data_IF_228352686155
#
_entry.id   IF_228352686155
#
_cell.length_a   1.000
_cell.length_b   1.000
_cell.length_c   1.000
_cell.angle_alpha   90.00
_cell.angle_beta   90.00
_cell.angle_gamma   90.00
#
_symmetry.space_group_name_H-M   'P 1'
#
loop_
_entity.id
_entity.type
_entity.pdbx_description
1 polymer ?
#
# COMPACT_ATOMS: atom_id res chain seq x y z
N UNK A 1 -29.82 -35.69 28.48
CA UNK A 1 -30.05 -37.26 28.09
C UNK A 1 -29.82 -37.72 26.84
N UNK A 2 -28.59 -38.64 26.39
CA UNK A 2 -28.82 -39.39 25.36
C UNK A 2 -28.26 -39.13 24.00
N UNK A 3 -27.10 -39.54 23.51
CA UNK A 3 -27.03 -40.85 23.40
C UNK A 3 -27.57 -40.64 21.92
N UNK A 4 -27.13 -41.73 20.45
CA UNK A 4 -26.32 -42.11 20.26
C UNK A 4 -26.25 -42.41 18.94
N UNK A 5 -24.86 -42.54 18.01
CA UNK A 5 -24.89 -43.66 16.77
C UNK A 5 -25.04 -42.68 15.31
N UNK A 6 -24.02 -43.24 14.47
CA UNK A 6 -23.58 -44.14 13.65
C UNK A 6 -23.81 -44.58 12.35
N UNK A 7 -23.12 -44.19 11.02
CA UNK A 7 -22.86 -45.06 10.52
C UNK A 7 -22.13 -44.72 8.69
N UNK A 8 -21.17 -45.33 8.74
CA UNK A 8 -20.25 -45.29 7.04
C UNK A 8 -21.17 -45.65 5.86
N UNK A 9 -20.87 -44.93 4.65
CA UNK A 9 -20.82 -45.22 3.29
C UNK A 9 -19.58 -45.08 2.25
N UNK A 10 -18.89 -46.43 1.80
CA UNK A 10 -18.45 -46.02 1.00
C UNK A 10 -18.84 -46.04 -0.49
N UNK A 11 -17.72 -45.32 -1.30
CA UNK A 11 -18.17 -45.05 -2.86
C UNK A 11 -16.82 -46.32 -3.56
N UNK A 12 -17.49 -47.17 -4.60
CA UNK A 12 -17.01 -48.08 -5.13
C UNK A 12 -16.84 -47.28 -6.77
N UNK A 13 -15.28 -47.37 -6.61
CA UNK A 13 -14.89 -46.82 -8.27
C UNK A 13 -14.99 -47.96 -9.28
N UNK A 14 -15.46 -48.09 -10.42
CA UNK A 14 -15.26 -49.52 -11.66
C UNK A 14 -14.79 -48.86 -12.42
N UNK A 15 -13.62 -49.67 -13.16
CA UNK A 15 -12.96 -50.02 -14.18
C UNK A 15 -13.38 -49.26 -15.68
N UNK A 16 -12.65 -48.80 -15.95
CA UNK A 16 -12.66 -48.43 -17.47
C UNK A 16 -10.72 -48.49 -17.93
N UNK A 17 -10.75 -49.71 -18.76
CA UNK A 17 -9.73 -50.69 -19.71
C UNK A 17 -9.56 -49.32 -21.00
N UNK A 18 -8.52 -49.39 -21.40
CA UNK A 18 -8.18 -48.65 -22.76
C UNK A 18 -6.68 -49.14 -22.96
N UNK A 19 -6.88 -50.22 -24.19
CA UNK A 19 -5.38 -50.85 -24.81
C UNK A 19 -4.11 -50.36 -25.00
N UNK A 20 -3.15 -50.72 -24.47
CA UNK A 20 -1.86 -51.01 -25.08
C UNK A 20 -1.33 -50.97 -26.43
N UNK A 21 -1.23 -50.58 -27.49
CA UNK A 21 -0.74 -50.80 -28.65
C UNK A 21 0.92 -50.93 -28.50
N UNK A 22 1.64 -51.30 -29.17
CA UNK A 22 3.31 -51.75 -28.95
C UNK A 22 3.72 -51.34 -29.87
N UNK A 23 5.30 -51.19 -29.40
CA UNK A 23 6.71 -50.99 -30.51
C UNK A 23 7.02 -50.14 -31.39
N UNK A 24 7.69 -49.73 -31.81
CA UNK A 24 9.60 -49.91 -31.50
C UNK A 24 10.05 -49.00 -32.66
N UNK A 25 11.38 -48.26 -32.35
CA UNK A 25 12.43 -47.89 -33.32
C UNK A 25 12.68 -46.50 -33.24
N UNK A 26 13.24 -45.89 -32.76
CA UNK A 26 14.88 -45.74 -32.63
C UNK A 26 15.51 -44.15 -32.30
N UNK A 27 16.63 -44.32 -31.31
CA UNK A 27 17.03 -42.89 -31.43
C UNK A 27 17.69 -42.47 -30.39
N UNK A 28 18.56 -42.60 -29.63
CA UNK A 28 19.53 -42.08 -28.90
C UNK A 28 19.40 -41.26 -27.32
N UNK A 29 20.52 -42.02 -26.43
CA UNK A 29 21.04 -41.20 -25.54
C UNK A 29 20.55 -40.44 -24.39
N UNK A 30 20.26 -40.35 -23.06
CA UNK A 30 20.47 -40.28 -22.02
C UNK A 30 20.11 -40.47 -20.56
N UNK A 31 20.29 -41.21 -19.64
CA UNK A 31 20.71 -41.54 -18.40
C UNK A 31 20.19 -40.42 -17.58
N UNK A 32 18.86 -40.38 -17.19
CA UNK A 32 19.63 -39.96 -15.38
C UNK A 32 18.19 -39.61 -14.71
N UNK A 33 17.76 -41.14 -14.24
CA UNK A 33 17.73 -41.43 -12.67
C UNK A 33 16.34 -40.63 -11.77
N UNK A 34 15.11 -40.55 -12.06
CA UNK A 34 13.89 -40.36 -10.91
C UNK A 34 13.62 -40.98 -9.56
N UNK A 35 14.70 -40.76 -8.66
CA UNK A 35 14.54 -40.72 -7.15
C UNK A 35 13.99 -39.91 -6.71
N UNK A 36 12.72 -40.13 -6.37
CA UNK A 36 11.97 -39.37 -5.54
C UNK A 36 12.32 -39.26 -3.75
N UNK A 37 12.71 -37.87 -3.01
CA UNK A 37 12.41 -38.04 -2.10
C UNK A 37 12.17 -36.48 -1.32
N UNK A 38 10.78 -36.65 -0.97
CA UNK A 38 10.18 -35.90 0.40
C UNK A 38 10.07 -34.96 0.63
N UNK A 39 9.13 -34.47 0.70
CA UNK A 39 8.52 -32.85 1.73
C UNK A 39 8.56 -31.47 0.87
N UNK A 40 7.46 -30.85 0.61
CA UNK A 40 7.69 -29.45 1.70
C UNK A 40 6.11 -29.11 1.31
N UNK A 41 5.19 -28.96 2.10
CA UNK A 41 3.86 -27.87 2.40
C UNK A 41 3.35 -27.64 1.40
N UNK A 42 2.09 -27.70 0.69
CA UNK A 42 1.31 -27.07 0.00
C UNK A 42 1.37 -25.37 0.42
N UNK A 43 2.27 -24.75 -0.08
CA UNK A 43 2.10 -23.13 0.03
C UNK A 43 0.81 -22.41 -0.90
N UNK A 44 -0.36 -22.55 0.23
CA UNK A 44 -1.77 -22.03 -0.90
C UNK A 44 -0.95 -20.28 -1.32
N UNK A 45 -1.28 -20.25 -2.26
CA UNK A 45 -0.45 -18.86 -2.32
C UNK A 45 -1.93 -17.81 -2.81
N UNK A 46 -1.85 -16.98 -1.56
CA UNK A 46 -2.88 -15.80 -1.38
C UNK A 46 -2.67 -14.40 -2.27
N UNK A 47 -2.86 -13.80 -3.18
CA UNK A 47 -2.83 -12.70 -3.86
C UNK A 47 -3.74 -11.82 -3.62
N UNK A 48 -3.71 -10.81 -3.20
CA UNK A 48 -5.01 -9.90 -3.44
C UNK A 48 -4.17 -8.40 -4.17
N UNK A 49 -4.54 -8.08 -5.64
CA UNK A 49 -4.19 -6.97 -6.27
C UNK A 49 -5.49 -5.76 -6.30
N UNK A 50 -5.02 -4.84 -5.94
CA UNK A 50 -5.82 -3.73 -6.17
C UNK A 50 -5.16 -2.65 -6.91
N UNK A 51 -5.85 -1.91 -7.65
CA UNK A 51 -4.84 -0.68 -8.86
C UNK A 51 -5.06 -1.62 -10.01
N UNK A 52 -4.59 -0.23 -10.97
CA UNK A 52 -4.79 -1.06 -12.62
C UNK A 52 -3.43 -1.15 -12.84
N UNK A 53 -3.29 -2.26 -13.33
CA UNK A 53 -2.30 -3.33 -13.79
C UNK A 53 -2.21 -2.90 -15.40
N UNK A 54 -0.85 -2.59 -15.58
CA UNK A 54 -0.33 -2.39 -17.21
C UNK A 54 0.32 -3.61 -17.46
N UNK A 55 0.41 -4.86 -17.72
CA UNK A 55 1.43 -5.78 -18.32
C UNK A 55 1.01 -7.32 -17.68
N UNK A 56 1.71 -8.37 -17.61
CA UNK A 56 1.49 -9.84 -17.56
C UNK A 56 1.77 -10.16 -16.27
N UNK A 57 0.85 -10.76 -15.70
CA UNK A 57 1.20 -11.62 -14.47
C UNK A 57 1.42 -12.70 -14.51
N UNK A 58 2.64 -13.28 -14.22
CA UNK A 58 2.67 -14.66 -14.11
C UNK A 58 2.92 -15.34 -12.69
N UNK A 59 2.07 -16.51 -12.16
CA UNK A 59 2.34 -16.58 -11.39
C UNK A 59 2.70 -18.48 -11.44
N UNK A 60 3.36 -18.84 -10.32
CA UNK A 60 4.07 -20.64 -10.17
C UNK A 60 5.41 -20.27 -9.51
N UNK A 61 5.46 -21.48 -8.23
CA UNK A 61 6.12 -21.48 -7.74
C UNK A 61 7.89 -21.27 -8.14
N UNK A 62 8.60 -20.97 -7.26
CA UNK A 62 10.00 -20.39 -7.91
C UNK A 62 10.44 -19.11 -8.60
N UNK A 63 9.42 -18.29 -8.64
CA UNK A 63 9.59 -17.08 -9.41
C UNK A 63 9.87 -16.08 -8.55
N UNK A 64 11.39 -15.22 -8.57
CA UNK A 64 12.10 -14.86 -8.18
C UNK A 64 11.32 -13.09 -8.96
N UNK A 65 10.09 -12.27 -9.09
CA UNK A 65 9.91 -11.87 -9.74
C UNK A 65 10.56 -10.27 -9.33
N UNK A 66 12.28 -9.67 -9.65
CA UNK A 66 12.74 -8.60 -9.11
C UNK A 66 11.69 -7.37 -10.08
N UNK A 67 10.94 -6.88 -9.57
CA UNK A 67 9.96 -5.78 -10.26
C UNK A 67 11.39 -4.38 -10.21
N UNK A 68 11.97 -4.19 -12.41
CA UNK A 68 12.43 -3.23 -12.62
C UNK A 68 11.56 -2.00 -11.76
N UNK A 69 11.34 -1.47 -10.57
CA UNK A 69 10.98 -0.19 -10.73
C UNK A 69 11.79 0.69 -11.31
N UNK A 70 11.02 1.70 -12.21
CA UNK A 70 11.49 2.87 -13.08
C UNK A 70 12.45 3.26 -11.73
N UNK A 71 13.80 3.59 -11.53
CA UNK A 71 14.95 3.91 -10.85
C UNK A 71 14.15 5.44 -10.80
N UNK A 72 13.62 6.02 -9.83
CA UNK A 72 13.62 7.56 -9.69
C UNK A 72 12.12 8.15 -9.45
N UNK A 73 11.18 7.34 -9.07
CA UNK A 73 9.64 8.10 -8.61
C UNK A 73 9.78 7.46 -7.40
N UNK A 74 9.96 8.38 -6.26
CA UNK A 74 9.55 8.21 -5.08
C UNK A 74 8.33 8.10 -4.46
N UNK A 75 8.18 6.62 -4.44
CA UNK A 75 6.58 6.09 -3.87
C UNK A 75 6.49 6.53 -2.36
N UNK A 76 4.77 6.98 -2.02
CA UNK A 76 4.76 7.52 -0.72
C UNK A 76 4.31 6.09 -0.38
N UNK A 77 4.76 5.62 1.08
CA UNK A 77 4.27 4.77 1.41
C UNK A 77 2.90 4.69 2.33
N UNK A 78 2.06 3.77 2.89
CA UNK A 78 1.01 4.11 4.03
C UNK A 78 1.46 4.21 5.46
N UNK A 79 2.95 3.77 5.50
CA UNK A 79 4.27 3.66 6.31
C UNK A 79 4.26 5.37 6.71
N UNK A 80 4.49 6.29 5.52
CA UNK A 80 4.85 7.33 5.60
C UNK A 80 3.67 8.40 5.83
N UNK A 81 2.53 7.83 5.25
CA UNK A 81 1.15 8.39 4.94
C UNK A 81 0.82 8.63 6.99
N UNK A 82 0.81 7.75 7.33
CA UNK A 82 0.66 7.25 9.27
C UNK A 82 2.01 7.91 9.96
N UNK A 83 2.73 8.45 9.60
CA UNK A 83 3.06 8.95 10.45
C UNK A 83 3.50 10.22 10.28
N UNK A 84 2.63 10.84 9.09
CA UNK A 84 2.14 12.34 8.48
C UNK A 84 0.89 12.66 9.47
N UNK A 85 -0.06 11.60 9.85
CA UNK A 85 -0.85 11.41 10.40
C UNK A 85 -0.70 12.06 11.61
N UNK A 86 0.15 11.18 12.19
CA UNK A 86 0.89 11.29 13.73
C UNK A 86 1.41 12.42 13.65
N UNK A 87 1.83 13.23 13.00
CA UNK A 87 2.43 14.45 13.11
C UNK A 87 1.26 15.82 13.17
N UNK A 88 0.10 15.13 12.13
CA UNK A 88 -0.83 15.94 12.46
C UNK A 88 -1.65 15.91 14.08
N UNK A 89 -1.78 14.91 14.71
CA UNK A 89 -2.55 14.28 15.62
C UNK A 89 -1.88 14.98 16.55
N UNK A 90 -0.59 15.20 17.01
CA UNK A 90 0.64 15.41 17.60
C UNK A 90 0.39 17.17 18.06
N UNK A 91 0.03 17.67 16.57
CA UNK A 91 0.15 19.45 16.27
C UNK A 91 -1.34 20.03 17.10
N UNK A 92 -2.62 18.76 16.97
CA UNK A 92 -3.75 19.08 17.63
C UNK A 92 -3.32 19.12 18.92
N UNK A 93 -2.94 18.48 19.54
CA UNK A 93 -2.61 17.79 20.67
C UNK A 93 -2.16 19.11 21.36
N UNK A 94 -1.12 19.64 20.98
CA UNK A 94 -0.44 20.75 21.67
C UNK A 94 -1.62 22.63 21.31
N UNK A 95 -2.07 22.45 20.12
CA UNK A 95 -3.15 23.36 19.82
C UNK A 95 -4.04 23.50 21.19
N UNK A 96 -4.52 22.01 22.06
CA UNK A 96 -5.78 22.39 23.01
C UNK A 96 -4.80 22.51 23.93
N UNK A 97 -3.38 22.40 24.02
CA UNK A 97 -3.10 22.71 25.40
C UNK A 97 -2.30 24.06 25.43
N UNK A 98 -1.57 24.72 24.41
CA UNK A 98 -1.00 25.41 24.08
C UNK A 98 -1.60 26.93 23.75
N UNK A 99 -2.50 26.54 22.88
CA UNK A 99 -3.68 28.03 22.08
C UNK A 99 -4.43 28.39 23.30
N UNK A 100 -4.93 29.91 22.87
CA UNK A 100 -6.03 30.47 23.60
C UNK A 100 -7.44 29.57 23.18
N UNK A 101 -8.51 29.38 24.17
CA UNK A 101 -9.94 29.17 23.66
C UNK A 101 -10.31 29.74 22.76
N UNK A 102 -10.70 31.17 22.67
CA UNK A 102 -10.89 31.85 21.19
C UNK A 102 -10.31 31.23 20.02
N UNK A 103 -9.14 30.48 19.94
CA UNK A 103 -8.83 30.14 18.43
C UNK A 103 -8.79 28.07 18.53
N UNK A 104 -9.59 28.19 19.43
CA UNK A 104 -9.01 25.96 19.74
C UNK A 104 -9.88 25.92 18.44
N UNK A 105 -11.20 26.19 18.46
CA UNK A 105 -11.87 25.14 17.62
C UNK A 105 -11.80 25.39 15.93
N UNK A 106 -11.23 26.87 15.67
CA UNK A 106 -10.70 27.19 14.50
C UNK A 106 -9.67 27.16 14.12
N UNK A 107 -8.45 26.53 14.55
CA UNK A 107 -7.28 25.91 14.94
C UNK A 107 -7.58 24.79 14.83
N UNK A 108 -7.95 23.95 15.30
CA UNK A 108 -8.32 22.03 14.93
C UNK A 108 -9.41 21.96 14.04
N UNK A 109 -10.08 23.16 13.28
CA UNK A 109 -10.54 23.23 11.99
C UNK A 109 -9.51 22.87 10.62
N UNK A 110 -9.04 23.84 10.77
CA UNK A 110 -7.98 24.10 9.75
C UNK A 110 -6.44 23.47 9.49
N UNK A 111 -6.23 22.73 11.07
CA UNK A 111 -5.35 21.18 11.15
C UNK A 111 -6.13 20.14 10.26
N UNK A 112 -7.35 19.99 10.47
CA UNK A 112 -8.10 19.15 9.73
C UNK A 112 -8.31 19.02 8.47
N UNK A 113 -8.51 20.67 7.75
CA UNK A 113 -8.78 20.56 6.45
C UNK A 113 -7.03 20.74 5.67
N UNK A 114 -6.11 21.12 6.64
CA UNK A 114 -4.29 21.19 6.31
C UNK A 114 -4.61 19.50 5.89
N UNK A 115 -5.20 18.73 7.10
CA UNK A 115 -4.67 17.09 6.76
C UNK A 115 -5.71 16.43 5.28
N UNK A 116 -6.66 16.86 4.98
CA UNK A 116 -7.20 16.10 4.17
C UNK A 116 -6.49 17.28 2.84
N UNK A 117 -6.21 17.96 2.88
CA UNK A 117 -5.42 18.86 1.93
C UNK A 117 -4.21 18.13 1.55
N UNK A 118 -3.55 17.69 2.43
CA UNK A 118 -2.28 16.93 2.09
C UNK A 118 -2.46 15.33 1.98
N UNK A 119 -3.47 15.06 2.21
CA UNK A 119 -3.40 13.34 2.47
C UNK A 119 -4.24 12.81 1.51
N UNK A 120 -5.42 13.65 0.73
CA UNK A 120 -6.56 12.72 0.37
C UNK A 120 -6.73 13.61 -1.09
N UNK A 121 -6.70 15.46 -0.69
CA UNK A 121 -7.32 16.17 -1.77
C UNK A 121 -6.22 16.49 -3.01
N UNK A 122 -4.93 16.97 -2.58
CA UNK A 122 -3.80 17.36 -2.75
C UNK A 122 -4.27 19.09 -3.31
N UNK A 123 -4.86 19.74 -2.40
CA UNK A 123 -5.50 21.09 -3.27
C UNK A 123 -3.94 21.82 -2.22
N UNK A 124 -3.20 22.51 -3.23
CA UNK A 124 -2.30 23.52 -2.70
C UNK A 124 -3.02 24.78 -2.63
N UNK A 125 -4.02 24.78 -2.63
CA UNK A 125 -4.44 26.31 -2.72
C UNK A 125 -4.97 26.48 -1.23
N UNK A 126 -5.82 25.37 -0.53
CA UNK A 126 -6.35 25.18 0.59
C UNK A 126 -4.81 24.82 1.85
N UNK A 127 -4.32 24.09 1.69
CA UNK A 127 -2.66 24.50 2.28
C UNK A 127 -1.77 25.66 2.36
N UNK A 128 -1.66 26.57 1.20
CA UNK A 128 -1.77 27.97 1.11
C UNK A 128 -3.08 28.39 2.20
N UNK A 129 -3.92 28.46 2.00
CA UNK A 129 -4.77 28.91 2.77
C UNK A 129 -4.98 29.03 4.46
N UNK A 130 -4.51 28.00 4.97
CA UNK A 130 -4.53 27.08 6.43
C UNK A 130 -3.37 27.96 6.59
N UNK A 131 -2.09 27.84 6.04
CA UNK A 131 -0.89 28.44 6.53
C UNK A 131 -0.89 29.61 6.69
N UNK A 132 -1.41 30.56 5.66
CA UNK A 132 -2.04 31.72 6.38
C UNK A 132 -2.41 32.44 7.03
N UNK A 133 -3.70 31.17 7.48
CA UNK A 133 -4.48 31.34 8.48
C UNK A 133 -3.93 31.70 9.90
N UNK A 134 -2.96 30.75 10.25
CA UNK A 134 -1.66 30.43 10.98
C UNK A 134 -0.57 31.39 11.00
N UNK A 135 -0.41 31.67 10.18
CA UNK A 135 0.62 33.73 10.42
C UNK A 135 -0.01 34.43 10.93
N UNK A 136 -1.25 34.10 10.42
CA UNK A 136 -1.88 35.91 10.77
C UNK A 136 -2.38 35.73 12.45
N UNK A 137 -3.23 34.40 12.91
CA UNK A 137 -3.54 34.51 13.81
C UNK A 137 -2.85 34.01 15.30
N UNK A 138 -2.12 32.97 14.36
CA UNK A 138 -1.28 32.05 16.02
C UNK A 138 -0.04 31.77 15.10
N UNK A 139 1.01 32.50 14.74
CA UNK A 139 2.40 32.79 14.69
C UNK A 139 3.07 31.67 15.36
N UNK A 140 3.07 31.25 16.02
CA UNK A 140 3.85 30.77 17.12
C UNK A 140 3.39 28.94 16.70
N UNK A 141 2.23 29.39 16.03
CA UNK A 141 2.02 27.44 15.19
C UNK A 141 2.28 27.53 13.92
N UNK A 142 2.73 28.86 13.16
CA UNK A 142 3.23 28.98 11.77
C UNK A 142 4.19 28.12 11.24
N UNK A 143 5.02 28.19 11.91
CA UNK A 143 6.32 27.34 12.13
C UNK A 143 6.38 26.12 11.80
N UNK A 144 5.62 25.68 12.96
CA UNK A 144 5.39 24.11 12.90
C UNK A 144 4.13 23.68 11.69
N UNK A 145 3.36 24.32 11.27
CA UNK A 145 2.58 24.26 10.03
C UNK A 145 3.45 24.10 8.73
N UNK A 146 4.64 25.17 8.81
CA UNK A 146 5.59 25.38 7.67
C UNK A 146 6.38 23.94 8.06
N UNK A 147 7.21 23.80 8.77
CA UNK A 147 7.85 22.25 8.91
C UNK A 147 6.69 20.86 8.92
N UNK A 148 5.46 20.92 8.49
CA UNK A 148 4.88 20.06 7.86
C UNK A 148 4.13 20.15 6.30
N UNK A 149 4.60 20.96 5.92
CA UNK A 149 4.35 21.41 4.71
C UNK A 149 5.69 21.02 3.96
N UNK A 150 6.69 21.42 4.52
CA UNK A 150 8.31 21.55 4.16
C UNK A 150 8.64 20.05 4.29
N UNK A 151 7.54 18.68 5.28
CA UNK A 151 7.78 17.55 5.21
C UNK A 151 8.43 16.83 3.87
N UNK A 152 9.42 16.04 3.89
CA UNK A 152 9.76 15.25 2.68
C UNK A 152 8.11 14.44 1.59
N UNK A 153 7.89 13.67 2.76
CA UNK A 153 6.84 12.97 2.70
C UNK A 153 5.89 13.54 2.02
N UNK A 154 5.60 15.04 2.33
CA UNK A 154 4.27 16.00 2.40
C UNK A 154 4.52 16.02 0.34
N UNK A 155 5.91 16.82 0.42
CA UNK A 155 6.57 17.00 -1.41
C UNK A 155 6.38 15.85 -2.04
N UNK A 156 6.44 14.59 -1.77
CA UNK A 156 6.12 13.75 -2.38
C UNK A 156 5.54 13.24 -3.28
N UNK A 157 4.56 13.74 -2.07
CA UNK A 157 3.17 13.34 -2.05
C UNK A 157 2.30 14.60 -3.40
N UNK A 158 2.79 15.69 -3.51
CA UNK A 158 2.31 16.35 -4.20
C UNK A 158 3.40 16.35 -5.56
N UNK A 159 4.51 16.09 -5.44
CA UNK A 159 5.12 15.41 -7.04
C UNK A 159 4.34 14.21 -7.33
N UNK A 160 4.02 12.91 -6.64
CA UNK A 160 3.54 11.99 -7.38
C UNK A 160 1.71 12.25 -7.38
N UNK A 161 1.12 13.64 -7.96
CA UNK A 161 -0.03 13.48 -8.32
C UNK A 161 0.06 14.69 -9.87
N UNK A 162 1.49 14.78 -9.65
CA UNK A 162 1.80 15.03 -11.34
C UNK A 162 2.50 16.71 -11.86
N UNK A 163 2.24 16.76 -12.98
CA UNK A 163 3.25 18.15 -13.19
C UNK A 163 3.06 19.02 -12.68
N UNK A 164 1.33 19.59 -12.94
CA UNK A 164 0.67 21.16 -12.49
C UNK A 164 0.42 21.23 -10.95
N UNK A 165 -0.07 20.05 -10.42
CA UNK A 165 0.01 20.09 -9.29
C UNK A 165 1.16 20.29 -8.30
N UNK A 166 2.37 19.34 -8.69
CA UNK A 166 3.33 19.52 -8.12
C UNK A 166 4.37 21.03 -8.07
N UNK A 167 3.86 21.29 -9.12
CA UNK A 167 4.76 22.57 -10.12
C UNK A 167 4.00 23.59 -9.13
N UNK A 168 2.84 24.15 -8.94
CA UNK A 168 2.38 24.86 -8.19
C UNK A 168 2.67 24.78 -6.82
N UNK A 169 2.78 23.48 -6.30
CA UNK A 169 3.09 23.62 -5.14
C UNK A 169 4.68 23.46 -4.69
N UNK A 170 5.87 23.36 -5.47
CA UNK A 170 7.12 24.34 -5.54
C UNK A 170 6.72 25.62 -5.73
N UNK A 171 6.19 26.09 -6.47
CA UNK A 171 6.08 28.29 -7.13
C UNK A 171 5.63 28.19 -5.62
N UNK A 172 4.40 27.81 -4.18
CA UNK A 172 4.52 28.46 -3.13
C UNK A 172 5.38 27.98 -2.04
N UNK A 173 5.68 27.02 -2.13
CA UNK A 173 6.76 26.18 -1.10
C UNK A 173 7.80 25.92 -1.01
N UNK A 174 8.22 25.70 -2.34
CA UNK A 174 9.83 25.45 -2.79
C UNK A 174 10.88 26.42 -2.86
#
# INVERSE_FOLDING_TARGET
MSDKENTTTGIDIQDVQGDIHKSTMAGRDANINSQQKSGVSESTISVNVGGDLSGQLAIGTGHNQTQSIIPGQPIVTEIDRNKLRQRLADLKQRIEFELPPEYHKLALEHVTELETAILNALDVETVSYVKHWFTKKTPEFAELISGIIADPVVVRQFEAAGGAVAEEFRRRFG
#
